data_IF_763606197355
#
_entry.id   IF_763606197355
#
_cell.length_a   1.000
_cell.length_b   1.000
_cell.length_c   1.000
_cell.angle_alpha   90.00
_cell.angle_beta   90.00
_cell.angle_gamma   90.00
#
_symmetry.space_group_name_H-M   'P 1'
#
loop_
_entity.id
_entity.type
_entity.pdbx_description
1 polymer ?
#
# COMPACT_ATOMS: atom_id res chain seq x y z
N UNK A 1 12.87 17.64 14.11
CA UNK A 1 13.79 16.87 14.37
C UNK A 1 14.07 15.69 14.02
N UNK A 2 15.27 14.92 13.93
CA UNK A 2 15.11 14.17 12.63
C UNK A 2 14.16 12.52 13.36
N UNK A 3 13.67 11.98 12.84
CA UNK A 3 12.60 10.99 13.01
C UNK A 3 13.46 9.72 13.21
N UNK A 4 13.36 9.14 14.47
CA UNK A 4 14.25 7.64 14.77
C UNK A 4 13.29 6.44 14.52
N UNK A 5 14.03 5.62 13.58
CA UNK A 5 13.41 4.78 13.10
C UNK A 5 14.35 3.42 13.74
N UNK A 6 13.55 1.98 14.13
CA UNK A 6 13.81 0.99 14.95
C UNK A 6 13.95 0.12 13.38
N UNK A 7 14.56 -0.37 12.79
CA UNK A 7 13.96 -0.89 11.47
C UNK A 7 14.40 -2.95 12.17
N UNK A 8 13.00 -3.69 12.08
CA UNK A 8 12.52 -4.90 12.35
C UNK A 8 12.60 -5.74 11.46
N UNK A 9 13.63 -6.65 10.68
CA UNK A 9 13.57 -7.66 9.72
C UNK A 9 13.34 -7.01 8.57
N UNK A 10 13.79 -5.68 8.61
CA UNK A 10 14.03 -5.09 7.37
C UNK A 10 15.40 -4.50 7.01
N UNK A 11 16.00 -4.61 5.57
CA UNK A 11 17.08 -4.63 5.26
C UNK A 11 17.51 -3.21 5.37
N UNK A 12 19.14 -3.16 6.02
CA UNK A 12 19.28 -1.73 7.09
C UNK A 12 19.83 -1.02 5.88
N UNK A 13 20.83 -1.73 4.91
CA UNK A 13 21.20 -1.10 3.61
C UNK A 13 20.55 -0.62 2.86
N UNK A 14 19.24 -1.28 2.31
CA UNK A 14 17.88 -0.32 1.96
C UNK A 14 17.18 0.85 2.13
N UNK A 15 17.30 0.69 3.62
CA UNK A 15 17.20 1.86 4.33
C UNK A 15 17.93 2.97 4.63
N UNK A 16 19.01 2.59 4.77
CA UNK A 16 20.12 3.60 4.31
C UNK A 16 20.40 4.22 2.98
N UNK A 17 20.18 3.01 1.70
CA UNK A 17 19.82 3.95 0.82
C UNK A 17 19.22 4.72 0.48
N UNK A 18 17.88 4.69 0.53
CA UNK A 18 16.59 5.26 0.54
C UNK A 18 16.39 6.86 1.21
N UNK A 19 16.47 6.34 2.35
CA UNK A 19 17.39 7.97 3.13
C UNK A 19 17.89 8.62 3.01
N UNK A 20 19.35 8.34 2.58
CA UNK A 20 20.79 8.99 1.58
C UNK A 20 19.99 9.49 0.79
N UNK A 21 19.50 8.84 -0.89
CA UNK A 21 19.13 9.31 -2.16
C UNK A 21 18.20 10.47 -1.88
N UNK A 22 16.92 10.01 -0.84
CA UNK A 22 16.25 11.12 -0.76
C UNK A 22 15.93 12.25 0.76
N UNK A 23 17.43 12.02 1.11
CA UNK A 23 18.19 12.80 2.20
C UNK A 23 17.27 13.17 3.18
N UNK A 24 16.56 12.40 3.60
CA UNK A 24 15.59 11.86 4.84
C UNK A 24 15.77 12.29 6.00
N UNK A 25 14.78 13.30 6.88
CA UNK A 25 15.37 13.53 8.22
C UNK A 25 15.03 12.29 9.14
N UNK A 26 15.51 10.98 8.77
CA UNK A 26 15.49 9.87 9.50
C UNK A 26 16.67 9.24 10.24
N UNK A 27 16.78 9.13 11.46
CA UNK A 27 17.91 8.71 11.70
C UNK A 27 17.73 6.96 12.40
N UNK A 28 18.37 5.65 11.71
CA UNK A 28 18.20 4.40 12.30
C UNK A 28 18.88 4.03 13.74
N UNK A 29 17.57 4.03 14.44
CA UNK A 29 17.93 3.28 16.09
C UNK A 29 17.82 1.59 16.47
N UNK A 30 19.03 1.20 17.02
CA UNK A 30 19.21 -0.19 17.61
C UNK A 30 18.48 -0.11 18.74
N UNK A 31 18.12 0.71 19.42
CA UNK A 31 17.60 1.11 20.66
C UNK A 31 15.73 1.49 20.73
N UNK A 32 15.25 0.64 20.76
CA UNK A 32 13.34 0.58 21.07
C UNK A 32 12.96 1.50 21.83
N UNK A 33 14.11 1.94 23.04
CA UNK A 33 13.36 2.81 23.97
C UNK A 33 13.40 4.80 23.32
N UNK A 34 14.48 4.42 22.22
CA UNK A 34 14.70 5.98 21.45
C UNK A 34 14.36 5.96 20.33
N UNK A 35 13.69 4.76 19.68
CA UNK A 35 12.37 5.00 18.19
C UNK A 35 11.08 5.73 18.75
N UNK A 36 11.15 6.88 17.93
CA UNK A 36 9.61 7.44 16.98
C UNK A 36 8.94 6.21 16.11
N UNK A 37 9.16 5.55 15.92
CA UNK A 37 9.07 4.50 15.14
C UNK A 37 9.31 3.45 14.98
N UNK A 38 8.71 2.03 15.09
CA UNK A 38 9.43 0.53 14.41
C UNK A 38 9.06 0.70 12.90
N UNK A 39 9.62 -0.11 11.96
CA UNK A 39 9.71 -0.38 10.89
C UNK A 39 9.40 -1.75 10.90
N UNK A 40 9.19 -2.34 10.45
CA UNK A 40 9.08 -4.01 10.42
C UNK A 40 8.17 -4.93 9.19
N UNK A 41 8.63 -5.67 8.90
CA UNK A 41 8.31 -6.70 7.93
C UNK A 41 6.50 -7.20 8.73
N UNK A 42 5.59 -7.60 7.70
CA UNK A 42 4.39 -7.87 8.05
C UNK A 42 4.64 -9.33 8.99
N UNK A 43 5.31 -9.43 8.15
CA UNK A 43 5.60 -11.23 8.66
C UNK A 43 6.00 -11.79 9.66
N UNK A 44 6.97 -10.94 10.26
CA UNK A 44 7.64 -10.87 11.43
C UNK A 44 6.92 -10.39 12.61
N UNK A 45 6.14 -9.27 12.86
CA UNK A 45 4.94 -9.05 13.70
C UNK A 45 4.13 -9.63 13.76
N UNK A 46 3.26 -10.79 12.62
CA UNK A 46 2.18 -11.54 12.91
C UNK A 46 3.00 -12.73 14.01
N UNK A 47 4.21 -13.47 13.34
CA UNK A 47 4.86 -13.98 14.43
C UNK A 47 5.69 -14.20 15.82
N UNK A 48 5.64 -12.79 15.47
CA UNK A 48 6.47 -12.61 16.98
C UNK A 48 5.32 -11.61 18.12
N UNK A 49 4.75 -12.22 19.57
CA UNK A 49 3.92 -11.46 20.23
C UNK A 49 5.13 -10.93 20.80
N UNK A 50 5.96 -11.06 20.92
CA UNK A 50 6.87 -10.11 22.15
C UNK A 50 7.30 -8.36 21.18
N UNK A 51 7.27 -8.49 20.17
CA UNK A 51 7.74 -6.76 19.56
C UNK A 51 6.29 -6.60 19.71
N UNK A 52 5.13 -6.90 19.60
CA UNK A 52 4.11 -6.18 19.77
C UNK A 52 3.86 -5.53 21.28
N UNK A 53 4.20 -6.74 21.73
CA UNK A 53 3.80 -6.29 23.65
C UNK A 53 4.85 -5.03 23.83
N UNK A 54 6.08 -5.05 23.54
CA UNK A 54 7.40 -4.16 23.59
C UNK A 54 6.94 -3.07 23.43
N UNK A 55 6.34 -2.78 22.16
CA UNK A 55 6.18 -2.10 21.35
C UNK A 55 4.40 -1.35 22.02
N UNK A 56 3.43 -1.87 22.58
CA UNK A 56 2.31 -1.42 23.29
C UNK A 56 3.07 -0.68 24.63
N UNK A 57 3.58 -1.30 25.08
CA UNK A 57 4.53 -1.21 26.75
C UNK A 57 5.17 0.44 26.07
N UNK A 58 6.09 0.34 25.19
CA UNK A 58 6.66 1.35 25.05
C UNK A 58 6.00 2.50 24.63
N UNK A 59 4.94 2.60 24.30
CA UNK A 59 3.78 3.41 23.38
C UNK A 59 4.63 3.46 21.81
N UNK A 60 5.38 2.50 21.49
CA UNK A 60 5.49 3.22 20.08
C UNK A 60 4.54 2.62 18.78
N UNK A 61 4.74 3.73 18.33
CA UNK A 61 3.68 2.91 16.86
C UNK A 61 4.97 1.60 15.92
N UNK A 62 4.08 0.90 15.77
CA UNK A 62 4.17 -0.37 14.35
C UNK A 62 4.07 0.04 13.21
N UNK A 63 5.29 0.36 12.27
CA UNK A 63 4.46 0.67 10.68
C UNK A 63 5.19 -1.07 10.23
N UNK A 64 4.28 -1.59 9.30
CA UNK A 64 4.11 -2.44 8.86
C UNK A 64 4.62 -2.34 7.39
N UNK A 65 5.88 -3.11 6.80
CA UNK A 65 5.78 -3.20 5.14
C UNK A 65 6.08 -4.72 5.39
N UNK A 66 5.96 -4.81 3.65
CA UNK A 66 5.05 -6.32 2.76
C UNK A 66 6.07 -7.08 2.35
N UNK A 67 7.59 -6.35 2.02
CA UNK A 67 8.78 -6.58 1.79
C UNK A 67 9.82 -5.66 1.86
N UNK A 68 11.11 -6.38 2.34
CA UNK A 68 11.92 -5.03 2.03
C UNK A 68 12.34 -5.06 0.80
N UNK A 69 11.88 -4.04 -0.22
CA UNK A 69 12.24 -3.60 -1.16
C UNK A 69 12.33 -2.10 -1.28
N UNK A 70 13.17 -1.38 -1.74
CA UNK A 70 13.25 -0.09 -1.84
C UNK A 70 11.64 0.63 -2.00
N UNK A 71 11.32 0.11 -3.07
CA UNK A 71 9.76 1.06 -3.33
C UNK A 71 8.72 1.12 -1.75
N UNK A 72 8.76 -0.14 -1.20
CA UNK A 72 8.19 -0.35 -0.39
C UNK A 72 8.50 0.60 0.84
N UNK A 73 9.82 0.36 1.37
CA UNK A 73 10.95 1.24 2.36
C UNK A 73 10.54 2.80 1.74
N UNK A 74 10.58 2.90 0.32
CA UNK A 74 10.27 4.69 0.61
C UNK A 74 9.27 5.16 0.56
N UNK A 75 8.40 4.73 0.09
CA UNK A 75 6.97 4.64 0.87
C UNK A 75 6.50 5.06 1.93
N UNK A 76 7.09 3.69 2.93
CA UNK A 76 6.89 3.96 4.34
C UNK A 76 7.35 4.90 4.88
N UNK A 77 8.58 5.12 4.31
CA UNK A 77 9.24 6.52 5.01
C UNK A 77 8.75 7.82 4.89
N UNK A 78 8.22 7.91 3.43
CA UNK A 78 7.31 9.32 3.22
C UNK A 78 6.24 9.24 3.91
N UNK A 79 5.65 8.50 4.24
CA UNK A 79 3.87 7.99 5.21
C UNK A 79 4.81 8.89 6.48
N UNK A 80 5.96 7.89 7.27
CA UNK A 80 6.32 8.54 8.58
C UNK A 80 6.69 9.84 8.56
N UNK A 81 7.42 10.19 7.53
CA UNK A 81 7.21 12.14 7.67
C UNK A 81 6.11 12.84 7.18
N UNK A 82 4.65 11.86 6.57
CA UNK A 82 4.05 13.21 6.17
C UNK A 82 3.93 13.82 5.17
N UNK A 83 5.33 13.43 4.19
CA UNK A 83 5.76 13.43 3.14
C UNK A 83 4.49 13.62 1.96
N UNK A 84 3.35 12.92 2.41
CA UNK A 84 2.85 12.28 0.92
C UNK A 84 1.92 13.67 0.75
N UNK A 85 1.66 13.64 -0.60
CA UNK A 85 0.96 14.58 -1.35
C UNK A 85 -0.98 13.85 -1.10
N UNK A 86 -1.71 14.89 -1.21
CA UNK A 86 -3.19 14.13 -0.71
C UNK A 86 -3.39 13.36 -1.85
N UNK A 87 -2.54 13.17 -3.08
CA UNK A 87 -2.62 11.74 -3.90
C UNK A 87 -2.73 10.53 -3.29
N UNK A 88 -1.46 10.38 -2.06
CA UNK A 88 -1.77 9.26 -1.42
C UNK A 88 -2.45 8.77 -0.27
N UNK A 89 -3.47 9.69 0.05
CA UNK A 89 -4.16 9.41 0.58
C UNK A 89 -5.12 8.12 -0.07
N UNK A 90 -5.21 7.93 -0.78
CA UNK A 90 -6.14 7.08 -1.81
C UNK A 90 -5.83 5.67 -1.64
N UNK A 91 -4.32 5.78 -1.65
CA UNK A 91 -3.46 4.59 -1.71
C UNK A 91 -3.78 3.43 -0.18
N UNK A 92 -4.84 4.07 0.83
CA UNK A 92 -4.72 3.69 1.74
C UNK A 92 -6.06 2.97 1.85
N UNK A 93 -6.99 3.74 1.37
CA UNK A 93 -8.21 3.01 0.80
C UNK A 93 -8.26 1.87 -0.05
N UNK A 94 -7.11 1.70 -1.14
CA UNK A 94 -6.75 0.79 -2.03
C UNK A 94 -6.49 -0.56 -1.49
N UNK A 95 -5.27 0.03 -0.08
CA UNK A 95 -4.75 -1.28 0.51
C UNK A 95 -6.32 -1.60 1.59
N UNK A 96 -7.22 -1.45 1.74
CA UNK A 96 -8.52 -2.22 2.56
C UNK A 96 -9.23 -3.00 1.60
N UNK A 97 -8.69 -2.72 -0.09
CA UNK A 97 -9.07 -3.92 -0.87
C UNK A 97 -8.30 -5.03 -1.04
N UNK A 98 -6.66 -5.12 -0.87
CA UNK A 98 -6.08 -5.47 -1.11
C UNK A 98 -5.65 -6.51 0.00
N UNK A 99 -5.61 -7.80 -0.27
CA UNK A 99 -5.41 -8.98 0.65
C UNK A 99 -4.14 -9.01 0.98
N UNK A 100 -3.11 -8.98 0.05
CA UNK A 100 -1.89 -8.96 0.43
C UNK A 100 -1.20 -8.08 -0.21
N UNK A 101 -0.93 -7.38 -1.18
CA UNK A 101 -0.84 -6.68 -1.77
C UNK A 101 0.73 -7.16 -2.79
N UNK A 102 0.70 -7.50 -3.38
CA UNK A 102 1.05 -8.34 -4.57
C UNK A 102 1.02 -6.99 -5.25
N UNK A 103 1.88 -6.61 -6.18
CA UNK A 103 2.43 -5.57 -6.92
C UNK A 103 0.82 -5.92 -8.05
N UNK A 104 0.87 -7.22 -8.51
CA UNK A 104 -0.26 -6.98 -9.46
C UNK A 104 -1.87 -6.70 -8.93
N UNK A 105 -2.13 -6.52 -7.64
CA UNK A 105 -3.54 -6.54 -6.96
C UNK A 105 -3.65 -4.95 -6.94
N UNK A 106 -2.42 -4.28 -6.77
CA UNK A 106 -1.69 -2.77 -6.65
C UNK A 106 -2.22 -2.34 -7.95
N UNK A 107 -1.32 -2.90 -8.86
CA UNK A 107 -1.99 -2.41 -10.37
C UNK A 107 -3.05 -2.39 -10.74
N UNK A 108 -3.76 -3.53 -10.58
CA UNK A 108 -5.00 -3.78 -10.96
C UNK A 108 -6.27 -2.83 -9.85
N UNK A 109 -5.77 -2.44 -9.19
CA UNK A 109 -6.76 -1.50 -8.38
C UNK A 109 -6.51 -0.08 -8.45
N UNK A 110 -5.40 0.00 -8.57
CA UNK A 110 -5.13 1.40 -9.14
C UNK A 110 -5.25 1.86 -10.73
N UNK A 111 -5.67 0.81 -11.40
CA UNK A 111 -6.24 0.57 -13.13
C UNK A 111 -7.88 1.03 -13.19
N UNK A 112 -8.37 0.31 -11.80
CA UNK A 112 -9.66 0.41 -11.79
C UNK A 112 -10.30 1.84 -11.21
N UNK A 113 -9.65 2.04 -10.63
CA UNK A 113 -9.55 3.62 -9.49
C UNK A 113 -9.13 4.79 -10.82
N UNK A 114 -7.99 4.80 -11.84
CA UNK A 114 -8.13 5.92 -12.68
C UNK A 114 -9.20 5.51 -13.95
N UNK A 115 -9.55 4.73 -14.15
CA UNK A 115 -10.73 4.05 -14.96
C UNK A 115 -11.96 5.09 -14.64
N UNK A 116 -12.16 4.70 -13.64
CA UNK A 116 -13.51 5.65 -12.60
C UNK A 116 -12.80 6.69 -12.08
N UNK A 117 -11.69 7.71 -11.77
CA UNK A 117 -11.80 9.29 -11.46
C UNK A 117 -11.60 9.73 -13.10
N UNK A 118 -10.92 9.17 -13.97
CA UNK A 118 -10.81 9.97 -14.94
C UNK A 118 -11.13 9.85 -16.35
N UNK A 119 -12.75 8.82 -16.23
CA UNK A 119 -13.37 8.14 -17.90
C UNK A 119 -14.31 7.87 -17.56
N UNK A 120 -14.94 7.21 -16.29
CA UNK A 120 -16.59 6.77 -16.31
C UNK A 120 -17.08 7.69 -15.43
N UNK A 121 -16.99 8.50 -14.25
CA UNK A 121 -17.37 9.61 -14.07
C UNK A 121 -17.29 11.09 -14.63
N UNK A 122 -16.09 11.24 -14.81
CA UNK A 122 -16.22 12.76 -15.48
C UNK A 122 -16.56 13.25 -16.90
N UNK A 123 -15.86 11.75 -17.75
CA UNK A 123 -16.78 11.56 -19.33
C UNK A 123 -17.93 10.92 -19.39
N UNK A 124 -18.53 10.14 -18.54
CA UNK A 124 -19.51 9.09 -18.69
C UNK A 124 -19.36 8.40 -19.70
N UNK A 125 -18.59 7.48 -19.69
CA UNK A 125 -17.87 6.40 -20.87
C UNK A 125 -17.84 5.33 -19.89
N UNK A 126 -18.16 4.24 -20.42
CA UNK A 126 -17.94 2.66 -19.86
C UNK A 126 -16.49 2.30 -20.44
N UNK A 127 -15.74 1.87 -19.45
CA UNK A 127 -14.25 1.81 -19.63
C UNK A 127 -13.91 0.03 -19.20
N UNK A 128 -13.08 -0.87 -20.32
CA UNK A 128 -12.82 -1.95 -19.91
C UNK A 128 -11.42 -2.02 -19.67
N UNK A 129 -11.14 -2.52 -18.21
CA UNK A 129 -10.05 -2.84 -17.82
C UNK A 129 -9.46 -3.84 -18.39
N UNK A 130 -7.95 -4.33 -18.00
CA UNK A 130 -6.88 -5.19 -18.57
C UNK A 130 -7.47 -6.53 -18.11
N UNK A 131 -7.47 -7.97 -18.65
CA UNK A 131 -7.35 -9.07 -18.58
C UNK A 131 -6.68 -9.53 -16.47
N UNK A 132 -7.54 -10.18 -15.91
CA UNK A 132 -7.29 -10.30 -14.23
C UNK A 132 -7.64 -11.63 -13.73
N UNK A 133 -6.99 -12.13 -13.04
CA UNK A 133 -7.47 -13.46 -12.58
C UNK A 133 -8.86 -12.67 -11.58
N UNK A 134 -9.34 -14.17 -11.47
CA UNK A 134 -11.17 -13.89 -10.79
C UNK A 134 -10.80 -13.16 -9.80
N UNK A 135 -9.81 -13.51 -8.42
CA UNK A 135 -9.55 -12.82 -7.24
C UNK A 135 -9.38 -11.42 -7.50
N UNK A 136 -8.01 -10.55 -8.64
CA UNK A 136 -8.42 -9.54 -8.84
C UNK A 136 -9.40 -8.51 -9.50
N UNK A 137 -10.22 -9.45 -10.25
CA UNK A 137 -11.34 -8.73 -10.65
C UNK A 137 -12.69 -8.80 -9.19
N UNK A 138 -12.47 -9.45 -9.01
CA UNK A 138 -13.23 -9.21 -7.46
C UNK A 138 -13.24 -8.18 -6.81
N UNK A 139 -11.67 -7.70 -6.55
CA UNK A 139 -11.21 -6.42 -5.49
C UNK A 139 -11.69 -5.26 -6.66
N UNK A 140 -11.82 -5.29 -7.82
CA UNK A 140 -11.94 -4.46 -9.21
C UNK A 140 -13.16 -3.94 -8.72
N UNK A 141 -13.74 -4.93 -8.28
CA UNK A 141 -15.54 -4.78 -9.03
C UNK A 141 -15.98 -4.44 -7.42
N UNK A 142 -15.44 -4.66 -6.28
CA UNK A 142 -15.58 -3.88 -4.71
C UNK A 142 -15.21 -2.59 -4.59
N UNK A 143 -14.16 -2.10 -5.34
CA UNK A 143 -13.49 -0.76 -5.02
C UNK A 143 -14.77 0.04 -6.31
N UNK A 144 -15.33 -0.87 -7.18
CA UNK A 144 -16.20 -0.22 -8.33
C UNK A 144 -17.68 0.39 -7.19
N UNK A 145 -17.66 -0.75 -6.54
CA UNK A 145 -19.00 -0.84 -5.99
C UNK A 145 -18.76 0.61 -4.91
N UNK A 146 -18.18 0.82 -4.54
CA UNK A 146 -17.29 1.69 -3.44
C UNK A 146 -17.57 3.24 -4.02
N UNK A 147 -17.55 3.51 -5.41
CA UNK A 147 -18.05 4.92 -5.69
C UNK A 147 -19.73 4.29 -6.42
N UNK A 148 -20.40 3.95 -5.91
CA UNK A 148 -21.65 3.65 -6.38
C UNK A 148 -22.19 3.43 -7.87
N UNK A 149 -21.00 2.77 -9.05
CA UNK A 149 -20.46 2.73 -10.01
C UNK A 149 -21.22 0.73 -10.21
N UNK A 150 -21.47 0.79 -11.69
CA UNK A 150 -21.83 -0.70 -11.66
C UNK A 150 -21.00 -1.02 -12.78
N UNK A 151 -20.35 -2.35 -12.34
CA UNK A 151 -19.36 -3.43 -13.26
C UNK A 151 -19.75 -4.89 -13.90
N UNK A 152 -19.37 -5.68 -14.88
CA UNK A 152 -19.51 -6.46 -14.98
C UNK A 152 -18.45 -6.94 -15.67
N UNK A 153 -17.92 -8.83 -15.64
CA UNK A 153 -16.97 -9.24 -15.97
C UNK A 153 -16.58 -9.84 -17.58
N UNK A 154 -16.41 -9.58 -18.69
CA UNK A 154 -16.23 -10.10 -20.20
C UNK A 154 -15.39 -10.95 -20.66
N UNK A 155 -15.78 -11.87 -21.42
CA UNK A 155 -14.53 -12.60 -21.97
C UNK A 155 -14.65 -14.07 -21.15
N UNK A 156 -13.46 -14.69 -21.65
CA UNK A 156 -13.17 -16.43 -20.85
C UNK A 156 -11.65 -16.43 -20.24
N UNK A 157 -11.62 -17.14 -18.97
CA UNK A 157 -10.15 -16.95 -18.77
C UNK A 157 -9.39 -17.85 -19.86
N UNK A 158 -7.93 -17.21 -19.53
CA UNK A 158 -7.31 -16.53 -18.92
C UNK A 158 -7.56 -14.70 -19.30
N UNK A 159 -8.17 -14.47 -20.48
CA UNK A 159 -8.55 -13.38 -20.95
C UNK A 159 -9.89 -12.55 -20.60
N UNK A 160 -10.35 -12.70 -19.26
CA UNK A 160 -11.16 -12.40 -18.58
C UNK A 160 -10.96 -11.02 -18.08
N UNK A 161 -12.40 -9.87 -18.07
CA UNK A 161 -11.83 -8.61 -17.84
C UNK A 161 -13.35 -7.95 -17.05
N UNK A 162 -12.69 -6.49 -16.47
CA UNK A 162 -13.75 -5.92 -15.86
C UNK A 162 -14.21 -4.88 -16.47
N UNK A 163 -15.55 -4.96 -17.02
CA UNK A 163 -16.09 -3.35 -17.68
C UNK A 163 -16.77 -2.59 -16.65
N UNK A 164 -16.69 -1.51 -16.46
CA UNK A 164 -17.22 -0.56 -15.49
C UNK A 164 -17.90 0.52 -16.10
N UNK A 165 -19.28 0.74 -15.82
CA UNK A 165 -20.06 1.88 -16.71
C UNK A 165 -20.93 3.15 -15.87
N UNK A 166 -20.63 3.75 -16.29
CA UNK A 166 -20.75 5.17 -15.74
C UNK A 166 -22.31 4.89 -15.03
N UNK A 167 -22.99 6.12 -13.97
CA UNK A 167 -24.30 5.94 -13.37
C UNK A 167 -25.68 5.90 -14.05
#
# INVERSE_FOLDING_TARGET
>A
LPLHIYPYGVSRNQLEQVIEVLNLPVILTKDIDSADAILALRSHVKNHSKLRHVAKVRQVPIQMIKASTIPQITRSLRRMLNLDDPEMTDERELSLFSHNGSEDEIDALEEARLAVEQIVIPKGQPVELLPRSAQVRKMQHELVEHYRLKSNSFGEEPNRRLRIYPA
#
